data_IF_016263410806
#
_entry.id   IF_016263410806
#
_cell.length_a   1.000
_cell.length_b   1.000
_cell.length_c   1.000
_cell.angle_alpha   90.00
_cell.angle_beta   90.00
_cell.angle_gamma   90.00
#
_symmetry.space_group_name_H-M   'P 1'
#
loop_
_entity.id
_entity.type
_entity.pdbx_description
1 polymer ?
#
# COMPACT_ATOMS: atom_id res chain seq x y z
N UNK A 1 3.46 10.26 6.35
CA UNK A 1 3.06 9.44 7.47
C UNK A 1 2.66 8.28 7.31
N UNK A 2 2.43 7.59 5.96
CA UNK A 2 1.66 6.53 5.76
C UNK A 2 2.46 5.49 5.46
N UNK A 3 3.73 5.54 5.44
CA UNK A 3 4.80 4.43 4.84
C UNK A 3 5.81 3.63 6.66
N UNK A 4 5.27 4.15 7.30
CA UNK A 4 5.25 2.93 9.06
C UNK A 4 4.40 1.82 8.73
N UNK A 5 3.21 1.99 8.54
CA UNK A 5 2.54 0.86 8.46
C UNK A 5 2.93 -0.44 7.52
N UNK A 6 3.25 -0.12 6.45
CA UNK A 6 3.59 -1.28 5.02
C UNK A 6 3.64 -2.53 5.84
N UNK A 7 5.14 -2.57 6.53
CA UNK A 7 5.66 -3.67 7.18
C UNK A 7 4.87 -4.54 7.92
N UNK A 8 4.26 -3.51 9.03
CA UNK A 8 3.29 -4.16 9.93
C UNK A 8 1.60 -4.96 8.84
N UNK A 9 1.40 -4.31 8.32
CA UNK A 9 0.69 -4.89 7.12
C UNK A 9 1.00 -6.00 6.30
N UNK A 10 2.16 -6.01 6.20
CA UNK A 10 2.54 -7.19 5.75
C UNK A 10 2.31 -8.33 6.29
N UNK A 11 3.00 -8.60 7.56
CA UNK A 11 3.65 -8.76 8.61
C UNK A 11 2.19 -9.70 8.78
N UNK A 12 1.15 -8.70 9.22
CA UNK A 12 -0.63 -9.25 9.52
C UNK A 12 -1.00 -9.93 8.83
N UNK A 13 -1.18 -9.82 7.29
CA UNK A 13 -2.01 -9.96 6.54
C UNK A 13 -1.44 -10.68 5.21
N UNK A 14 -0.28 -10.88 4.98
CA UNK A 14 0.02 -11.64 3.84
C UNK A 14 1.48 -12.86 4.71
N UNK A 15 1.79 -13.04 5.68
CA UNK A 15 2.57 -13.92 6.33
C UNK A 15 2.94 -15.10 5.58
N UNK A 16 4.09 -15.43 5.30
CA UNK A 16 4.15 -16.93 3.96
C UNK A 16 3.71 -16.41 2.92
N UNK A 17 3.18 -15.73 2.65
CA UNK A 17 2.76 -15.43 0.82
C UNK A 17 4.33 -15.00 -0.14
N UNK A 18 3.98 -15.64 -1.09
CA UNK A 18 5.11 -15.95 -2.06
C UNK A 18 4.44 -14.90 -3.44
N UNK A 19 4.85 -14.68 -4.39
CA UNK A 19 4.56 -13.89 -5.53
C UNK A 19 3.54 -12.53 -5.20
N UNK A 20 3.96 -12.04 -4.22
CA UNK A 20 3.44 -10.43 -3.93
C UNK A 20 4.08 -9.75 -4.84
N UNK A 21 3.42 -8.76 -5.42
CA UNK A 21 3.75 -7.09 -5.48
C UNK A 21 3.12 -5.86 -4.60
N UNK A 22 4.46 -5.13 -4.55
CA UNK A 22 4.24 -4.01 -3.58
C UNK A 22 3.86 -2.84 -4.93
N UNK A 23 2.73 -2.09 -4.97
CA UNK A 23 2.12 -1.17 -5.86
C UNK A 23 2.24 0.28 -5.19
N UNK A 24 3.46 0.76 -5.84
CA UNK A 24 3.02 2.59 -5.25
C UNK A 24 2.41 3.47 -6.68
N UNK A 25 1.50 3.70 -5.78
CA UNK A 25 0.51 4.47 -6.62
C UNK A 25 0.39 6.20 -6.26
N UNK A 26 0.00 7.15 -7.37
CA UNK A 26 0.06 8.14 -7.27
C UNK A 26 -1.22 8.69 -6.66
N UNK A 27 -1.00 9.25 -5.59
CA UNK A 27 -2.31 9.32 -4.77
C UNK A 27 -2.77 10.79 -5.16
N UNK A 28 -1.97 11.41 -6.19
CA UNK A 28 -2.71 12.69 -6.49
C UNK A 28 -3.53 12.47 -7.77
N UNK A 29 -3.33 11.21 -8.77
CA UNK A 29 -4.36 10.64 -9.56
C UNK A 29 -5.88 10.80 -9.25
N UNK A 30 -5.64 9.96 -7.76
CA UNK A 30 -6.86 9.38 -6.95
C UNK A 30 -7.68 10.20 -5.96
N UNK A 31 -7.09 11.47 -5.76
CA UNK A 31 -7.61 12.12 -4.59
C UNK A 31 -9.11 12.25 -4.21
N UNK A 32 -9.97 12.46 -5.49
CA UNK A 32 -11.32 12.34 -5.50
C UNK A 32 -11.70 11.00 -4.45
N UNK A 33 -11.18 9.90 -4.40
CA UNK A 33 -11.75 8.73 -3.84
C UNK A 33 -11.01 8.14 -2.93
N UNK A 34 -10.40 8.95 -2.15
CA UNK A 34 -8.94 8.92 -0.99
C UNK A 34 -9.96 9.31 -0.05
N UNK A 35 -9.80 8.31 1.03
CA UNK A 35 -10.26 8.89 2.24
C UNK A 35 -9.05 8.34 3.54
N UNK A 36 -8.67 9.31 4.55
CA UNK A 36 -8.24 8.83 5.71
C UNK A 36 -9.22 8.36 6.44
N UNK A 37 -9.07 7.07 7.04
CA UNK A 37 -10.07 6.99 8.07
C UNK A 37 -9.24 6.32 9.28
N UNK A 38 -9.45 6.08 10.42
CA UNK A 38 -8.68 5.38 11.94
C UNK A 38 -8.68 3.68 11.82
N UNK A 39 -7.66 3.57 11.67
CA UNK A 39 -7.60 2.29 11.79
C UNK A 39 -7.41 1.60 12.76
N UNK A 40 -6.72 2.42 14.13
CA UNK A 40 -6.23 2.13 15.08
C UNK A 40 -6.14 3.38 15.65
N UNK A 41 -6.91 3.61 17.40
CA UNK A 41 -7.00 5.15 17.66
C UNK A 41 -6.16 6.09 17.09
N UNK A 42 -5.02 5.85 16.53
CA UNK A 42 -3.69 6.52 16.70
C UNK A 42 -3.13 6.40 15.27
N UNK A 43 -3.52 6.00 14.40
CA UNK A 43 -3.20 5.83 12.98
C UNK A 43 -4.67 6.16 12.22
N UNK A 44 -4.32 6.90 10.72
CA UNK A 44 -4.77 6.90 9.87
C UNK A 44 -5.02 6.02 8.63
N UNK A 45 -4.99 5.59 8.10
CA UNK A 45 -4.91 4.34 6.71
C UNK A 45 -5.92 5.19 5.13
N UNK A 46 -5.46 4.89 4.25
CA UNK A 46 -5.52 5.70 3.23
C UNK A 46 -6.59 4.26 2.47
N UNK A 47 -7.98 4.50 2.40
CA UNK A 47 -9.12 4.00 1.98
C UNK A 47 -9.30 4.28 0.71
N UNK A 48 -9.28 4.25 -0.40
CA UNK A 48 -10.12 4.13 -1.73
C UNK A 48 -11.52 3.47 -2.60
N UNK A 49 -12.59 4.56 -2.44
CA UNK A 49 -13.46 4.23 -2.38
C UNK A 49 -14.33 4.64 -3.84
N UNK A 50 -13.40 4.80 -5.03
CA UNK A 50 -13.30 5.42 -6.20
C UNK A 50 -13.95 6.80 -6.34
N UNK A 51 -13.89 7.72 -8.04
CA UNK A 51 -14.00 9.09 -8.11
C UNK A 51 -15.32 9.87 -6.84
N UNK A 52 -16.33 9.09 -6.85
CA UNK A 52 -17.55 9.31 -6.58
C UNK A 52 -17.71 8.57 -5.16
N UNK A 53 -17.02 8.21 -4.45
CA UNK A 53 -17.62 7.35 -3.18
C UNK A 53 -18.67 5.70 -3.81
N UNK A 54 -18.58 5.70 -5.10
CA UNK A 54 -18.87 4.36 -5.80
C UNK A 54 -17.60 3.56 -6.16
N UNK A 55 -17.85 2.22 -6.06
CA UNK A 55 -16.97 1.07 -6.34
C UNK A 55 -16.58 1.42 -7.68
N UNK A 56 -15.29 1.81 -7.78
CA UNK A 56 -14.41 2.06 -9.17
C UNK A 56 -12.95 1.08 -9.03
N UNK A 57 -12.73 0.61 -9.83
CA UNK A 57 -10.99 -0.17 -9.44
C UNK A 57 -9.93 0.49 -9.59
N UNK A 58 -8.86 1.36 -9.27
CA UNK A 58 -7.78 1.32 -9.10
C UNK A 58 -7.64 1.42 -10.46
N UNK A 59 -6.78 2.40 -11.36
CA UNK A 59 -6.53 1.91 -12.58
C UNK A 59 -5.16 2.01 -12.52
N UNK A 60 -4.56 0.97 -14.03
CA UNK A 60 -3.32 0.76 -13.67
C UNK A 60 -2.12 1.79 -14.12
N UNK A 61 -3.04 2.90 -14.93
CA UNK A 61 -2.28 4.31 -14.98
C UNK A 61 -2.03 5.45 -13.73
N UNK A 62 -2.64 4.79 -12.91
CA UNK A 62 -2.44 5.12 -11.44
C UNK A 62 -1.55 4.81 -10.78
N UNK A 63 -0.94 3.52 -10.85
CA UNK A 63 0.00 2.90 -10.77
C UNK A 63 1.69 3.53 -11.11
N UNK A 64 2.56 4.24 -10.31
CA UNK A 64 3.93 4.69 -10.70
C UNK A 64 4.53 3.15 -10.50
N UNK A 65 5.04 2.24 -10.06
CA UNK A 65 6.31 1.95 -9.60
C UNK A 65 5.47 0.37 -9.45
N UNK A 66 5.50 -0.71 -9.60
CA UNK A 66 5.30 -2.06 -9.58
C UNK A 66 6.57 -2.83 -8.47
N UNK A 67 7.11 -3.42 -7.64
CA UNK A 67 8.11 -3.92 -6.58
C UNK A 67 7.85 -5.58 -6.61
N UNK A 68 8.40 -6.16 -6.90
CA UNK A 68 8.11 -7.58 -6.31
C UNK A 68 8.62 -7.58 -5.13
N UNK A 69 7.75 -8.69 -4.04
CA UNK A 69 8.28 -8.92 -2.49
C UNK A 69 9.59 -10.13 -2.61
N UNK A 70 10.33 -10.11 -1.95
CA UNK A 70 10.82 -11.34 -1.82
C UNK A 70 10.72 -11.79 -0.30
N UNK A 71 10.52 -12.93 0.13
CA UNK A 71 10.23 -13.29 1.58
C UNK A 71 11.70 -14.59 1.44
N UNK A 72 12.10 -13.56 2.37
CA UNK A 72 13.51 -14.08 2.73
C UNK A 72 13.68 -14.39 4.39
N UNK A 73 14.29 -15.43 4.94
CA UNK A 73 14.05 -15.52 6.56
C UNK A 73 13.09 -14.81 7.45
N UNK A 74 11.70 -15.68 7.02
CA UNK A 74 10.79 -14.74 7.02
C UNK A 74 9.77 -13.59 6.84
N UNK A 75 11.14 -12.31 6.59
CA UNK A 75 10.82 -11.35 6.26
C UNK A 75 10.95 -10.68 5.12
N UNK A 76 9.87 -9.60 4.52
CA UNK A 76 9.09 -9.58 3.43
C UNK A 76 10.62 -8.30 3.30
N UNK A 77 10.90 -8.08 2.11
CA UNK A 77 12.03 -7.42 1.47
C UNK A 77 12.04 -6.96 -0.32
N UNK A 78 11.63 -5.14 -0.70
CA UNK A 78 11.72 -5.42 -1.43
C UNK A 78 12.28 -3.71 -2.12
N UNK A 79 12.91 -3.20 -2.92
CA UNK A 79 13.75 -1.82 -3.14
C UNK A 79 12.41 -0.86 -2.71
N UNK A 80 11.03 -0.99 -3.24
CA UNK A 80 10.19 -0.17 -2.88
C UNK A 80 10.19 -0.02 -0.95
N UNK A 81 9.93 -1.02 -0.06
CA UNK A 81 9.62 -1.12 1.12
C UNK A 81 11.00 -0.62 1.56
N UNK A 82 12.83 -0.72 1.08
CA UNK A 82 13.74 -1.04 1.79
C UNK A 82 14.00 0.70 1.50
N UNK A 83 13.94 1.08 0.25
CA UNK A 83 14.29 2.56 -0.39
C UNK A 83 13.29 3.29 0.45
N UNK A 84 12.55 3.16 1.13
CA UNK A 84 11.33 3.98 2.02
C UNK A 84 11.94 5.31 3.07
N UNK A 85 13.15 5.11 3.70
CA UNK A 85 14.00 5.84 4.19
C UNK A 85 14.79 6.18 3.40
N UNK A 86 13.84 8.04 3.23
CA UNK A 86 14.86 9.17 3.23
C UNK A 86 13.60 10.12 3.17
#
# INVERSE_FOLDING_TARGET
>A
MAMACIRVTLKNFFHGQNDLYLLQVDAAKIADGLIYEAADGCNYFPHFYGPDRSFAPLQLSDVVKADKIVLANNDFTSSLLDGAAI
#
